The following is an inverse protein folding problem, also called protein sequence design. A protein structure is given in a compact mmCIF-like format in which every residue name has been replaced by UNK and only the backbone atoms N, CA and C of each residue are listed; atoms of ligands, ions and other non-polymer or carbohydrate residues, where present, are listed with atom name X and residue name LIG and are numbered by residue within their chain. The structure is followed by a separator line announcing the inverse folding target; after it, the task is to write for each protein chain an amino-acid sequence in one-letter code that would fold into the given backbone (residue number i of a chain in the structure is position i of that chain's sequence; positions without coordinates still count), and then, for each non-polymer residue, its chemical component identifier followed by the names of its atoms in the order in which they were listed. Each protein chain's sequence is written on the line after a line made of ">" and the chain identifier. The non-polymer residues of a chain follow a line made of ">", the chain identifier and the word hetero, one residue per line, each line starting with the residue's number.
data_IF_335808146799
#
_entry.id   IF_335808146799
#
_cell.length_a   1.000
_cell.length_b   1.000
_cell.length_c   1.000
_cell.angle_alpha   90.00
_cell.angle_beta   90.00
_cell.angle_gamma   90.00
#
_symmetry.space_group_name_H-M   'P 1'
#
loop_
_entity.id
_entity.type
_entity.pdbx_description
1 polymer ?
#
# COMPACT_ATOMS: atom_id res chain seq x y z
N UNK A 1 52.80 -10.55 12.19
CA UNK A 1 52.06 -10.13 11.16
C UNK A 1 52.82 -9.51 9.47
N UNK A 2 52.83 -10.76 8.78
CA UNK A 2 53.61 -10.67 7.52
C UNK A 2 52.89 -9.44 6.88
N UNK A 3 53.50 -9.14 5.63
CA UNK A 3 52.91 -8.07 4.22
C UNK A 3 51.42 -9.01 3.79
N UNK A 4 51.61 -10.19 3.99
CA UNK A 4 50.40 -10.67 3.05
C UNK A 4 49.10 -10.73 4.10
N UNK A 5 49.65 -11.32 5.37
CA UNK A 5 48.81 -10.89 6.36
C UNK A 5 48.12 -9.65 7.09
N UNK A 6 48.87 -8.79 6.82
CA UNK A 6 48.29 -6.73 6.62
C UNK A 6 47.42 -6.70 5.62
N UNK A 7 47.69 -7.37 4.51
CA UNK A 7 46.96 -6.71 3.43
C UNK A 7 45.29 -7.75 3.57
N UNK A 8 45.57 -9.38 3.94
CA UNK A 8 44.26 -9.86 3.99
C UNK A 8 43.42 -9.19 5.12
N UNK A 9 44.01 -9.26 6.22
CA UNK A 9 43.24 -8.23 7.52
C UNK A 9 42.57 -7.34 6.81
N UNK A 10 43.13 -6.37 6.38
CA UNK A 10 42.49 -4.72 5.95
C UNK A 10 41.55 -5.29 5.24
N UNK A 11 41.57 -6.12 4.08
CA UNK A 11 40.77 -6.18 3.06
C UNK A 11 39.36 -7.05 4.00
N UNK A 12 39.57 -7.83 5.08
CA UNK A 12 38.38 -8.48 5.96
C UNK A 12 38.04 -6.88 6.07
N UNK A 13 38.68 -6.45 7.06
CA UNK A 13 38.21 -5.37 7.83
C UNK A 13 37.09 -4.19 7.29
N UNK A 14 37.83 -3.99 5.55
CA UNK A 14 37.11 -3.51 4.78
C UNK A 14 35.94 -3.84 4.35
N UNK A 15 35.62 -5.08 4.06
CA UNK A 15 34.38 -5.76 3.74
C UNK A 15 33.56 -5.62 4.89
N UNK A 16 33.96 -5.94 5.95
CA UNK A 16 33.21 -5.80 7.60
C UNK A 16 32.66 -4.57 7.57
N UNK A 17 33.61 -3.40 7.36
CA UNK A 17 32.84 -2.12 7.77
C UNK A 17 31.72 -1.58 6.66
N UNK A 18 31.74 -2.69 5.38
CA UNK A 18 31.23 -1.75 4.04
C UNK A 18 29.42 -2.52 4.40
N UNK A 19 29.89 -4.01 4.79
CA UNK A 19 28.54 -4.54 5.53
C UNK A 19 27.66 -3.80 6.48
N UNK A 20 28.50 -3.14 7.50
CA UNK A 20 28.42 -2.41 8.51
C UNK A 20 27.33 -1.24 7.98
N UNK A 21 27.91 -0.58 7.25
CA UNK A 21 27.19 0.41 6.49
C UNK A 21 25.68 -0.07 6.17
N UNK A 22 25.86 -0.78 4.89
CA UNK A 22 24.78 -1.65 3.97
C UNK A 22 23.74 -1.71 5.20
N UNK A 23 24.28 -2.46 6.23
CA UNK A 23 23.04 -3.34 7.63
C UNK A 23 22.86 -1.58 7.84
N UNK A 24 23.19 -0.89 8.29
CA UNK A 24 22.91 0.70 9.19
C UNK A 24 21.28 1.23 8.13
N UNK A 25 22.24 1.07 6.58
CA UNK A 25 21.27 1.69 5.62
C UNK A 25 20.35 0.90 5.64
N UNK A 26 19.83 -0.25 5.44
CA UNK A 26 18.94 -1.26 5.75
C UNK A 26 17.94 -1.04 6.86
N UNK A 27 18.68 -0.69 7.92
CA UNK A 27 17.95 -0.63 9.07
C UNK A 27 17.36 0.65 9.42
N UNK A 28 17.76 2.17 8.19
CA UNK A 28 17.01 3.09 8.22
C UNK A 28 15.94 3.16 7.29
N UNK A 29 15.89 2.09 6.25
CA UNK A 29 14.88 1.80 5.54
C UNK A 29 13.40 2.20 5.82
N UNK A 30 12.78 3.62 5.60
CA UNK A 30 11.27 3.94 5.62
C UNK A 30 10.31 3.12 5.27
N UNK A 31 9.28 3.04 6.32
CA UNK A 31 8.08 2.07 5.65
C UNK A 31 7.57 3.05 4.06
N UNK A 32 6.74 2.06 3.58
CA UNK A 32 6.49 2.98 2.41
C UNK A 32 5.58 4.11 2.62
N UNK A 33 5.19 4.18 3.43
CA UNK A 33 4.21 5.48 4.06
C UNK A 33 4.94 6.50 4.13
N UNK A 34 6.27 6.35 5.22
CA UNK A 34 7.29 7.68 5.49
C UNK A 34 7.94 7.50 3.80
N UNK A 35 8.01 6.77 3.20
CA UNK A 35 8.50 6.97 2.18
C UNK A 35 7.27 7.88 1.17
N UNK A 36 6.51 7.74 0.45
CA UNK A 36 5.03 8.78 0.18
C UNK A 36 5.08 9.91 0.83
N UNK A 37 5.07 9.73 2.04
CA UNK A 37 4.98 11.74 2.39
C UNK A 37 6.19 12.21 2.17
N UNK A 38 7.51 11.55 1.92
CA UNK A 38 8.42 12.59 1.32
C UNK A 38 8.30 13.12 -0.30
N UNK A 39 7.37 12.54 -0.99
CA UNK A 39 7.42 12.61 -2.13
C UNK A 39 7.03 14.12 -2.57
N UNK A 40 7.71 15.08 -3.53
CA UNK A 40 7.82 16.21 -3.43
C UNK A 40 6.87 16.19 -5.28
N UNK A 41 6.08 17.65 -5.75
CA UNK A 41 5.49 17.62 -6.55
C UNK A 41 4.02 16.75 -6.44
N UNK A 42 3.39 16.17 -5.42
CA UNK A 42 1.95 15.91 -5.21
C UNK A 42 0.67 16.94 -4.97
N UNK A 43 -0.23 16.61 -5.85
CA UNK A 43 -1.19 17.38 -5.36
C UNK A 43 -1.95 16.86 -3.74
N UNK A 44 -2.51 18.37 -3.44
CA UNK A 44 -3.18 17.38 -1.80
C UNK A 44 -4.17 16.57 -1.79
N UNK A 45 -4.71 15.86 -2.95
CA UNK A 45 -5.67 14.47 -2.79
C UNK A 45 -4.46 13.29 -2.76
N UNK A 46 -3.25 13.45 -3.74
CA UNK A 46 -2.33 12.44 -3.46
C UNK A 46 -1.48 12.61 -2.41
N UNK A 47 -1.06 13.68 -1.83
CA UNK A 47 -0.21 13.86 -0.59
C UNK A 47 -0.97 12.89 0.82
N UNK A 48 -0.03 12.39 1.07
CA UNK A 48 -0.47 11.40 2.79
C UNK A 48 -0.13 12.59 3.68
N UNK A 49 -1.49 12.50 4.89
CA UNK A 49 -1.24 13.15 6.08
C UNK A 49 -1.18 12.67 6.68
N UNK A 50 -1.65 10.94 7.16
CA UNK A 50 -2.06 10.42 7.67
C UNK A 50 -2.24 8.45 7.46
N UNK A 51 -1.39 8.11 8.25
CA UNK A 51 -1.12 6.17 7.54
C UNK A 51 -2.71 6.09 8.06
N UNK A 52 -3.60 5.27 7.94
CA UNK A 52 -4.56 4.13 7.94
C UNK A 52 -3.92 2.64 8.25
N UNK A 53 -3.28 1.91 6.93
CA UNK A 53 -2.67 0.68 7.23
C UNK A 53 -1.63 0.01 6.20
N UNK A 54 -0.76 -0.30 6.41
CA UNK A 54 0.06 -0.57 5.75
C UNK A 54 0.17 -2.12 5.25
N UNK A 55 -0.17 -2.95 3.93
CA UNK A 55 -0.29 -4.05 3.53
C UNK A 55 0.57 -4.48 2.90
N UNK A 56 1.48 -5.54 3.10
CA UNK A 56 2.50 -6.02 2.29
C UNK A 56 1.73 -7.33 1.54
N UNK A 57 2.04 -7.58 0.41
CA UNK A 57 1.73 -8.57 -0.37
C UNK A 57 2.83 -8.74 -1.67
N UNK A 58 3.57 -9.70 -1.12
CA UNK A 58 4.96 -10.21 -2.17
C UNK A 58 5.88 -9.13 -1.72
N UNK A 59 6.26 -8.42 -2.98
CA UNK A 59 7.23 -7.87 -3.35
C UNK A 59 6.64 -6.24 -3.02
N UNK A 60 5.62 -6.22 -2.95
CA UNK A 60 4.20 -4.75 -2.98
C UNK A 60 3.67 -4.82 -1.63
N UNK A 61 3.38 -3.03 -1.77
CA UNK A 61 3.12 -2.67 -0.39
C UNK A 61 1.38 -1.73 -1.37
N UNK A 62 0.65 -2.58 0.00
CA UNK A 62 -0.60 -1.02 0.31
C UNK A 62 -0.85 -0.37 1.02
N UNK A 63 -0.96 1.04 0.76
CA UNK A 63 -0.91 2.03 1.71
C UNK A 63 -2.34 3.32 1.76
N UNK A 64 -3.01 2.54 2.67
CA UNK A 64 -4.42 3.21 2.75
C UNK A 64 -3.94 5.02 3.48
N UNK A 65 -4.57 5.65 3.54
CA UNK A 65 -3.90 7.08 4.32
C UNK A 65 -5.41 8.43 3.47
N UNK A 66 -5.06 9.22 5.14
CA UNK A 66 -5.82 10.54 4.89
C UNK A 66 -4.71 11.19 4.12
N UNK A 67 -5.60 11.50 2.92
CA UNK A 67 -4.48 12.92 2.31
C UNK A 67 -4.69 14.16 2.82
N UNK A 68 -3.87 15.62 2.26
CA UNK A 68 -4.16 16.34 2.62
C UNK A 68 -5.52 17.53 2.89
N UNK A 69 -6.62 16.53 1.92
CA UNK A 69 -7.70 16.99 1.37
C UNK A 69 -8.92 16.45 2.64
N UNK A 70 -8.10 15.70 3.61
CA UNK A 70 -8.91 15.10 4.55
C UNK A 70 -9.58 13.73 4.22
N UNK A 71 -9.56 13.49 2.66
CA UNK A 71 -10.47 12.14 2.35
C UNK A 71 -9.58 10.96 1.95
N UNK A 72 -9.85 9.77 1.60
CA UNK A 72 -9.08 8.58 1.97
C UNK A 72 -8.81 8.26 0.57
N UNK A 73 -7.11 8.19 0.49
CA UNK A 73 -6.58 7.66 -0.73
C UNK A 73 -5.84 6.38 -0.21
N UNK A 74 -5.60 5.69 -1.71
CA UNK A 74 -4.81 4.10 -1.43
C UNK A 74 -3.73 4.49 -2.53
N UNK A 75 -2.29 4.36 -2.01
CA UNK A 75 -1.09 4.05 -2.85
C UNK A 75 -0.89 2.20 -3.04
N UNK A 76 -0.56 1.81 -4.30
CA UNK A 76 0.08 0.63 -4.66
C UNK A 76 1.60 0.92 -4.88
N UNK A 77 2.42 0.63 -3.83
CA UNK A 77 4.18 0.51 -4.00
C UNK A 77 4.83 -0.60 -4.22
N UNK A 78 6.08 -0.69 -5.13
CA UNK A 78 7.21 -1.75 -5.29
C UNK A 78 7.88 -1.65 -4.28
N UNK A 79 8.74 -3.11 -3.46
CA UNK A 79 9.81 -2.39 -2.76
C UNK A 79 10.83 -2.73 -3.76
N UNK A 80 11.68 -1.75 -3.79
CA UNK A 80 13.73 -1.65 -4.20
C UNK A 80 14.19 -2.07 -3.39
N UNK A 81 15.58 -2.20 -3.60
CA UNK A 81 16.58 -2.89 -2.48
C UNK A 81 16.70 -1.38 -1.39
N UNK A 82 16.44 -0.49 -2.14
CA UNK A 82 17.03 1.08 -1.06
C UNK A 82 15.91 1.52 -1.43
N UNK A 83 15.07 1.60 -1.55
CA UNK A 83 13.33 2.54 -1.87
C UNK A 83 12.44 1.69 -2.22
N UNK A 84 11.19 2.80 -2.73
CA UNK A 84 9.80 2.00 -3.32
C UNK A 84 9.90 2.92 -4.88
N UNK A 85 8.91 2.08 -5.42
CA UNK A 85 8.52 2.36 -6.55
C UNK A 85 6.77 2.70 -6.32
N UNK A 86 6.64 4.08 -6.58
CA UNK A 86 5.09 4.04 -6.23
C UNK A 86 4.58 3.58 -7.57
N UNK A 87 3.58 2.72 -8.17
CA UNK A 87 3.06 1.89 -8.92
C UNK A 87 1.61 2.85 -9.58
N UNK A 88 0.74 3.55 -8.21
CA UNK A 88 -0.30 3.80 -8.66
C UNK A 88 -0.61 4.75 -7.17
N UNK A 89 -1.03 5.98 -7.42
CA UNK A 89 -2.34 6.03 -6.35
C UNK A 89 -3.38 6.82 -6.65
N UNK A 90 -4.25 6.20 -6.28
CA UNK A 90 -5.44 5.84 -6.74
C UNK A 90 -6.09 7.26 -6.67
N UNK A 91 -7.65 7.48 -6.90
CA UNK A 91 -8.38 8.68 -6.53
C UNK A 91 -8.70 8.65 -4.90
N UNK A 92 -9.52 9.68 -4.32
CA UNK A 92 -9.87 9.84 -3.24
C UNK A 92 -11.54 9.48 -3.36
N UNK A 93 -11.83 8.96 -1.96
CA UNK A 93 -13.01 8.81 -1.11
C UNK A 93 -13.11 9.73 0.16
N UNK A 94 -14.34 10.29 0.12
CA UNK A 94 -15.05 10.90 1.23
C UNK A 94 -15.24 10.38 2.26
N UNK A 95 -14.87 10.82 3.61
CA UNK A 95 -15.49 10.08 5.11
C UNK A 95 -16.61 9.77 4.83
N UNK A 96 -17.49 10.78 4.24
CA UNK A 96 -18.70 10.72 4.36
C UNK A 96 -19.78 9.71 3.71
N UNK A 97 -20.90 9.31 4.43
CA UNK A 97 -21.51 8.11 3.77
C UNK A 97 -22.40 8.91 2.75
N UNK A 98 -22.40 9.60 1.98
CA UNK A 98 -23.19 9.52 0.55
C UNK A 98 -21.95 10.05 -0.84
N UNK A 99 -20.86 9.46 -0.33
CA UNK A 99 -20.10 9.55 -1.21
C UNK A 99 -19.83 8.24 -1.62
N UNK A 100 -19.67 8.32 -3.54
CA UNK A 100 -19.07 6.74 -3.95
C UNK A 100 -18.11 5.90 -3.37
N UNK A 101 -18.51 4.71 -2.85
CA UNK A 101 -18.35 4.01 -1.98
C UNK A 101 -17.14 3.03 -2.33
N UNK A 102 -16.71 3.15 -3.61
CA UNK A 102 -15.62 2.18 -4.16
C UNK A 102 -14.58 2.95 -5.60
N UNK A 103 -13.44 2.71 -5.35
CA UNK A 103 -12.70 3.07 -6.23
C UNK A 103 -11.53 2.10 -7.11
N UNK A 104 -11.75 1.41 -8.69
CA UNK A 104 -11.02 0.84 -9.34
C UNK A 104 -9.92 1.84 -9.67
N UNK A 105 -8.54 1.15 -9.81
CA UNK A 105 -7.65 1.99 -10.37
C UNK A 105 -6.72 0.46 -10.73
N UNK A 106 -6.09 0.76 -12.55
CA UNK A 106 -5.13 -0.31 -12.85
C UNK A 106 -3.89 0.51 -12.75
N UNK A 107 -2.70 0.01 -13.03
CA UNK A 107 -1.59 0.24 -13.10
C UNK A 107 -0.75 -0.83 -13.79
N UNK A 108 0.84 -0.60 -14.50
CA UNK A 108 1.38 -1.56 -15.17
C UNK A 108 2.48 -2.28 -14.24
N UNK A 109 2.81 -3.51 -13.95
CA UNK A 109 3.81 -3.93 -13.44
C UNK A 109 4.18 -5.28 -14.17
N UNK A 110 5.12 -5.69 -15.03
CA UNK A 110 5.06 -6.59 -15.78
C UNK A 110 3.48 -7.38 -16.69
N UNK A 111 2.72 -6.28 -17.07
CA UNK A 111 1.30 -6.86 -17.47
C UNK A 111 0.69 -6.10 -16.19
N UNK A 112 -0.66 -5.92 -16.98
CA UNK A 112 -1.66 -4.92 -16.06
C UNK A 112 -2.48 -5.53 -15.06
N UNK A 113 -2.32 -4.99 -14.04
CA UNK A 113 -3.00 -4.93 -12.48
C UNK A 113 -3.61 -4.02 -12.05
N UNK A 114 -4.26 -4.77 -11.07
CA UNK A 114 -5.46 -3.32 -10.60
C UNK A 114 -5.49 -3.53 -9.46
N UNK A 115 -6.06 -2.65 -8.12
CA UNK A 115 -6.43 -2.48 -7.18
C UNK A 115 -7.69 -1.80 -7.04
N UNK A 116 -9.28 -2.64 -6.60
CA UNK A 116 -10.32 -2.26 -6.21
C UNK A 116 -10.65 -2.53 -4.81
N UNK A 117 -11.06 -1.19 -4.39
CA UNK A 117 -11.10 -1.02 -2.70
C UNK A 117 -12.05 0.00 -2.68
N UNK A 118 -12.60 0.27 -1.29
CA UNK A 118 -13.68 1.24 -0.81
C UNK A 118 -13.73 1.39 0.61
N UNK A 119 -14.84 1.84 1.08
CA UNK A 119 -14.78 2.84 2.57
C UNK A 119 -16.81 1.48 2.68
N UNK A 120 -16.26 0.89 4.17
CA UNK A 120 -17.68 0.68 4.49
C UNK A 120 -17.87 1.13 5.93
N UNK A 121 -19.33 1.47 5.58
CA UNK A 121 -19.72 2.56 6.65
C UNK A 121 -21.10 1.91 7.54
N UNK A 122 -21.46 1.17 6.74
CA UNK A 122 -22.83 0.49 7.43
C UNK A 122 -21.83 -0.70 8.25
N UNK A 123 -22.37 -1.01 10.02
CA UNK A 123 -22.00 -1.74 10.30
C UNK A 123 -22.66 -3.03 10.01
N UNK A 124 -23.76 -2.96 9.37
CA UNK A 124 -24.79 -4.45 9.04
C UNK A 124 -24.37 -5.01 8.00
N UNK A 125 -23.01 -4.81 7.22
CA UNK A 125 -22.02 -5.15 5.87
C UNK A 125 -21.68 -5.87 6.65
N UNK A 126 -21.17 -7.47 6.24
CA UNK A 126 -20.29 -8.68 6.68
C UNK A 126 -19.28 -8.89 5.77
N UNK A 127 -19.27 -8.70 4.37
CA UNK A 127 -18.50 -8.54 3.29
C UNK A 127 -18.93 -7.57 2.45
N UNK A 128 -17.49 -7.46 1.30
CA UNK A 128 -18.70 -6.96 -0.15
C UNK A 128 -17.33 -7.98 -1.06
N UNK A 129 -18.38 -8.38 -1.86
CA UNK A 129 -17.72 -8.78 -3.42
C UNK A 129 -17.32 -7.41 -4.37
N UNK A 130 -16.85 -7.81 -4.89
CA UNK A 130 -15.63 -7.20 -6.16
C UNK A 130 -16.09 -8.37 -7.07
N UNK A 131 -17.20 -8.26 -8.47
CA UNK A 131 -17.71 -8.89 -9.05
C UNK A 131 -18.11 -10.30 -8.00
N UNK A 132 -17.68 -11.44 -8.26
CA UNK A 132 -17.76 -12.66 -7.61
C UNK A 132 -16.80 -13.33 -6.23
N UNK A 133 -15.92 -12.05 -6.29
CA UNK A 133 -14.63 -11.86 -5.75
C UNK A 133 -14.73 -11.41 -4.32
N UNK A 134 -14.38 -12.01 -2.87
CA UNK A 134 -14.68 -11.40 -1.72
C UNK A 134 -13.58 -10.82 -1.44
N UNK A 135 -13.76 -9.44 -1.22
CA UNK A 135 -12.63 -8.40 -0.58
C UNK A 135 -12.22 -8.62 0.51
N UNK A 136 -10.88 -8.20 0.92
CA UNK A 136 -10.60 -8.26 2.25
C UNK A 136 -10.87 -7.07 2.88
N UNK A 137 -11.34 -7.08 4.20
CA UNK A 137 -11.66 -5.93 5.11
C UNK A 137 -10.67 -5.93 6.39
N UNK A 138 -10.61 -4.48 6.51
CA UNK A 138 -10.04 -3.44 7.73
C UNK A 138 -10.60 -2.98 8.70
N UNK A 139 -11.03 -3.83 9.74
CA UNK A 139 -12.11 -3.20 10.61
C UNK A 139 -11.29 -2.58 11.91
N UNK A 140 -10.17 -2.94 12.09
CA UNK A 140 -9.52 -2.17 13.13
C UNK A 140 -9.07 -0.60 13.59
N UNK A 141 -9.45 -0.04 12.60
CA UNK A 141 -8.93 1.69 12.60
C UNK A 141 -9.66 2.78 13.40
N UNK A 142 -8.54 3.43 13.98
CA UNK A 142 -9.51 4.73 14.89
C UNK A 142 -10.76 5.39 14.41
N UNK A 143 -11.23 4.80 13.55
CA UNK A 143 -12.37 5.29 12.18
C UNK A 143 -13.75 4.80 12.49
N UNK A 144 -14.77 4.67 12.52
CA UNK A 144 -16.14 4.15 12.59
C UNK A 144 -16.13 3.37 11.23
N UNK A 145 -15.48 3.99 10.39
CA UNK A 145 -15.61 3.18 8.75
C UNK A 145 -14.45 2.24 8.69
N UNK A 146 -15.21 1.22 7.84
CA UNK A 146 -13.53 -0.03 7.74
C UNK A 146 -13.26 0.34 6.03
N UNK A 147 -12.12 -0.43 5.89
CA UNK A 147 -12.18 -0.67 4.42
C UNK A 147 -12.10 -1.75 3.88
N UNK A 148 -12.66 -1.85 2.77
CA UNK A 148 -12.09 -3.24 2.04
C UNK A 148 -11.24 -3.01 0.82
N UNK A 149 -11.02 -4.05 0.37
CA UNK A 149 -10.38 -4.14 -0.83
C UNK A 149 -9.68 -5.58 -1.19
N UNK A 150 -9.14 -5.05 -2.87
CA UNK A 150 -9.03 -6.63 -3.52
C UNK A 150 -8.07 -5.82 -4.35
N UNK A 151 -6.97 -7.29 -5.06
CA UNK A 151 -6.50 -6.51 -6.13
C UNK A 151 -5.91 -8.02 -6.99
N UNK A 152 -5.96 -7.34 -8.52
CA UNK A 152 -5.95 -8.70 -9.18
C UNK A 152 -4.84 -8.76 -10.59
N UNK A 153 -5.34 -9.49 -11.52
CA UNK A 153 -4.53 -9.19 -12.89
C UNK A 153 -5.18 -9.17 -14.00
N UNK A 154 -4.65 -8.53 -14.89
CA UNK A 154 -5.39 -8.43 -16.53
C UNK A 154 -5.82 -7.30 -16.96
N UNK A 155 -6.75 -7.11 -17.50
CA UNK A 155 -7.47 -5.72 -18.50
C UNK A 155 -8.99 -5.81 -18.21
N UNK A 156 -8.74 -5.97 -16.82
CA UNK A 156 -10.09 -5.35 -16.16
C UNK A 156 -10.37 -3.77 -16.77
N UNK A 157 -10.71 -3.98 -17.55
CA UNK A 157 -10.99 -2.15 -18.27
C UNK A 157 -12.00 -1.91 -17.58
N UNK A 158 -13.38 -2.65 -17.07
CA UNK A 158 -14.74 -2.29 -16.93
C UNK A 158 -14.84 -1.77 -14.58
N UNK A 159 -14.84 -1.22 -14.48
CA UNK A 159 -15.44 -1.16 -12.98
C UNK A 159 -16.00 -2.28 -12.62
N UNK A 160 -15.55 -2.90 -11.48
CA UNK A 160 -16.57 -4.39 -11.28
C UNK A 160 -17.86 -3.89 -10.52
N UNK A 161 -18.60 -5.00 -10.45
CA UNK A 161 -19.80 -4.41 -9.58
C UNK A 161 -19.62 -4.71 -7.94
N UNK A 162 -20.19 -4.20 -7.34
CA UNK A 162 -19.68 -4.35 -6.02
C UNK A 162 -21.55 -4.65 -5.19
N UNK A 163 -21.02 -6.06 -4.71
CA UNK A 163 -22.08 -6.45 -3.56
C UNK A 163 -21.86 -6.36 -2.33
N UNK A 164 -22.84 -5.80 -1.41
CA UNK A 164 -22.57 -5.59 0.07
C UNK A 164 -23.58 -7.14 0.64
N UNK A 165 -22.58 -7.63 1.44
CA UNK A 165 -23.31 -9.07 1.66
C UNK A 165 -23.68 -8.67 3.36
N UNK A 166 -24.76 -8.25 3.82
CA UNK A 166 -25.71 -8.29 5.52
C UNK A 166 -25.19 -9.38 6.24
N UNK A 167 -25.04 -9.69 7.47
CA UNK A 167 -24.69 -10.15 8.71
C UNK A 167 -26.30 -10.99 8.69
N UNK A 168 -25.89 -12.77 8.84
CA UNK A 168 -27.24 -12.94 8.65
C UNK A 168 -27.86 -13.39 7.37
N UNK A 169 -27.34 -12.83 6.08
CA UNK A 169 -27.59 -12.72 4.63
C UNK A 169 -27.43 -14.41 4.31
N UNK A 170 -28.00 -15.22 4.28
CA UNK A 170 -27.32 -16.61 3.43
C UNK A 170 -27.02 -16.29 1.84
N UNK A 171 -26.02 -16.84 1.56
CA UNK A 171 -24.93 -16.86 -0.05
C UNK A 171 -26.04 -18.06 -0.54
#
# INVERSE_FOLDING_TARGET
>A
MNKKQKKIFFCVCMIFFLFLIVTIYLLKQKSPYEYLKEQKGMTAQTTPNECLEEIRFDNKYIVFFINENGNLSCAVMKKKIFSYEILRISGELSQSKNSKNYLFSSYEDNGYKWIDWGVINDSDIESVLSNDNKMNIIDNLQYSFRICWIIGNGEENTPPEHEEIKIGSSI
#
